data_IF_992756965842
#
_entry.id   IF_992756965842
#
_cell.length_a   1.000
_cell.length_b   1.000
_cell.length_c   1.000
_cell.angle_alpha   90.00
_cell.angle_beta   90.00
_cell.angle_gamma   90.00
#
_symmetry.space_group_name_H-M   'P 1'
#
loop_
_entity.id
_entity.type
_entity.pdbx_description
1 polymer ?
#
# COMPACT_ATOMS: atom_id res chain seq x y z
N UNK A 1 17.09 -4.88 -54.07
CA UNK A 1 16.32 -3.92 -53.18
C UNK A 1 16.66 -2.68 -53.44
N UNK A 2 16.11 -1.91 -53.52
CA UNK A 2 16.50 -0.51 -53.49
C UNK A 2 17.33 0.13 -52.47
N UNK A 3 18.25 1.25 -52.49
CA UNK A 3 19.23 1.42 -51.11
C UNK A 3 18.58 2.20 -50.53
N UNK A 4 17.34 3.37 -51.27
CA UNK A 4 16.15 3.90 -50.46
C UNK A 4 15.02 3.05 -49.83
N UNK A 5 14.95 2.46 -49.89
CA UNK A 5 14.09 1.34 -49.46
C UNK A 5 14.58 0.01 -48.07
N UNK A 6 15.73 -0.03 -48.70
CA UNK A 6 16.72 -0.31 -47.10
C UNK A 6 17.14 0.34 -46.22
N UNK A 7 17.44 1.55 -46.30
CA UNK A 7 17.85 2.70 -45.34
C UNK A 7 16.24 3.11 -44.46
N UNK A 8 14.79 3.13 -45.18
CA UNK A 8 13.61 3.27 -44.96
C UNK A 8 13.53 1.99 -43.39
N UNK A 9 13.74 0.88 -44.13
CA UNK A 9 13.68 -0.24 -43.32
C UNK A 9 14.57 -0.66 -42.24
N UNK A 10 15.53 0.40 -42.32
CA UNK A 10 16.80 0.06 -41.33
C UNK A 10 16.75 1.16 -39.83
N UNK A 11 15.93 2.34 -40.52
CA UNK A 11 15.78 3.26 -39.95
C UNK A 11 14.57 2.95 -38.75
N UNK A 12 13.51 2.29 -39.64
CA UNK A 12 12.26 2.22 -39.00
C UNK A 12 12.02 1.29 -37.86
N UNK A 13 13.18 -0.40 -38.08
CA UNK A 13 13.99 -1.13 -37.29
C UNK A 13 14.68 -0.29 -36.01
N UNK A 14 15.38 0.55 -36.48
CA UNK A 14 16.01 1.02 -35.07
C UNK A 14 15.24 1.91 -34.34
N UNK A 15 14.75 2.81 -34.75
CA UNK A 15 13.63 3.46 -33.87
C UNK A 15 12.34 2.96 -33.00
N UNK A 16 11.92 1.40 -33.66
CA UNK A 16 11.23 0.69 -32.89
C UNK A 16 11.74 -0.19 -31.95
N UNK A 17 12.92 -0.44 -32.56
CA UNK A 17 14.29 -1.37 -31.02
C UNK A 17 14.75 -0.37 -30.34
N UNK A 18 14.59 1.08 -30.55
CA UNK A 18 14.49 1.94 -29.00
C UNK A 18 13.66 2.61 -28.19
N UNK A 19 11.97 2.34 -29.20
CA UNK A 19 10.81 2.04 -28.58
C UNK A 19 11.01 1.02 -27.26
N UNK A 20 10.93 -0.14 -27.77
CA UNK A 20 11.20 -1.25 -27.17
C UNK A 20 11.97 -1.33 -26.04
N UNK A 21 13.50 -0.97 -26.33
CA UNK A 21 14.12 -0.69 -25.06
C UNK A 21 13.72 0.28 -23.87
N UNK A 22 12.92 1.02 -24.71
CA UNK A 22 12.52 2.63 -23.65
C UNK A 22 11.65 1.73 -22.75
N UNK A 23 11.11 1.06 -23.32
CA UNK A 23 9.31 0.36 -22.63
C UNK A 23 10.09 -0.27 -21.46
N UNK A 24 10.86 -1.51 -22.08
CA UNK A 24 11.70 -2.48 -21.18
C UNK A 24 12.16 -1.66 -19.67
N UNK A 25 13.11 -0.56 -20.04
CA UNK A 25 13.09 -0.13 -19.06
C UNK A 25 12.52 0.46 -18.04
N UNK A 26 11.49 1.58 -18.71
CA UNK A 26 10.67 2.07 -18.03
C UNK A 26 9.94 0.93 -17.21
N UNK A 27 9.67 0.01 -17.64
CA UNK A 27 8.85 -1.36 -16.85
C UNK A 27 10.10 -2.23 -16.03
N UNK A 28 11.22 -1.85 -16.41
CA UNK A 28 12.00 -2.42 -15.20
C UNK A 28 12.37 -1.72 -14.05
N UNK A 29 12.20 -0.52 -14.36
CA UNK A 29 12.27 1.15 -12.98
C UNK A 29 10.86 0.89 -12.46
N UNK A 30 9.70 0.58 -12.88
CA UNK A 30 8.44 -0.18 -12.08
C UNK A 30 8.65 -1.17 -11.33
N UNK A 31 9.83 -1.88 -11.04
CA UNK A 31 10.15 -2.49 -9.88
C UNK A 31 11.29 -2.47 -8.76
N UNK A 32 10.88 -1.50 -8.05
CA UNK A 32 12.17 -1.43 -6.68
C UNK A 32 11.92 -2.70 -6.03
N UNK A 33 13.10 -3.16 -6.49
CA UNK A 33 13.75 -4.24 -5.78
C UNK A 33 14.27 -4.03 -4.06
N UNK A 34 13.91 -4.39 -3.07
CA UNK A 34 14.21 -3.96 -1.79
C UNK A 34 14.37 -5.25 -0.96
N UNK A 35 15.14 -5.28 0.30
CA UNK A 35 15.53 -6.35 0.69
C UNK A 35 14.84 -5.44 2.52
N UNK A 36 13.92 -6.27 2.99
CA UNK A 36 13.56 -5.96 4.35
C UNK A 36 14.11 -7.19 5.35
N UNK A 37 14.91 -6.32 6.52
CA UNK A 37 15.12 -7.68 7.59
C UNK A 37 15.55 -8.75 7.03
N UNK A 38 16.76 -8.82 6.24
CA UNK A 38 17.15 -9.74 5.27
C UNK A 38 16.53 -10.67 4.21
N UNK A 39 15.00 -9.87 4.32
CA UNK A 39 13.67 -10.77 3.20
C UNK A 39 14.19 -9.91 2.28
N UNK A 40 14.01 -10.98 1.15
CA UNK A 40 14.19 -10.10 -0.44
C UNK A 40 12.18 -9.96 -0.55
N UNK A 41 11.83 -8.65 -0.78
CA UNK A 41 10.62 -8.21 -1.36
C UNK A 41 9.98 -8.19 -2.31
N UNK A 42 9.36 -9.26 -3.10
CA UNK A 42 8.92 -9.17 -4.01
C UNK A 42 7.25 -7.75 -4.38
N UNK A 43 7.39 -7.50 -5.44
CA UNK A 43 6.27 -6.57 -5.74
C UNK A 43 5.20 -7.42 -6.30
N UNK A 44 5.28 -8.77 -6.19
CA UNK A 44 4.11 -9.32 -6.41
C UNK A 44 2.67 -8.94 -5.65
N UNK A 45 1.56 -10.07 -5.46
CA UNK A 45 0.64 -10.42 -4.72
C UNK A 45 1.31 -11.36 -3.04
N UNK A 46 2.88 -11.30 -2.95
CA UNK A 46 3.48 -12.43 -2.15
C UNK A 46 2.70 -11.60 -1.26
N UNK A 47 2.44 -12.68 -0.25
CA UNK A 47 1.69 -12.08 1.46
C UNK A 47 2.72 -12.42 2.41
N UNK A 48 3.63 -11.96 3.21
CA UNK A 48 4.47 -12.27 4.22
C UNK A 48 3.78 -12.21 5.56
N UNK A 49 3.99 -13.70 6.60
CA UNK A 49 3.38 -13.58 7.71
C UNK A 49 4.54 -13.05 8.58
N UNK A 50 3.96 -12.53 9.58
CA UNK A 50 4.14 -11.46 10.60
C UNK A 50 3.62 -11.89 11.42
N UNK A 51 4.50 -11.89 12.68
CA UNK A 51 3.84 -11.57 14.70
C UNK A 51 3.81 -10.36 14.34
N UNK A 52 2.22 -9.75 15.01
CA UNK A 52 1.98 -8.43 15.45
C UNK A 52 2.43 -8.31 16.64
N UNK A 53 3.27 -7.08 16.97
CA UNK A 53 3.45 -6.64 18.02
C UNK A 53 2.37 -6.13 19.00
N UNK A 54 2.39 -4.60 18.48
CA UNK A 54 1.32 -3.69 19.16
C UNK A 54 0.74 -2.31 17.63
N UNK A 55 -0.37 -1.78 18.09
CA UNK A 55 -0.68 -0.86 16.81
C UNK A 55 -0.03 0.49 17.35
N UNK A 56 0.70 0.98 16.47
CA UNK A 56 0.74 2.54 16.88
C UNK A 56 -0.49 3.55 17.21
N UNK A 57 -1.09 3.26 16.34
CA UNK A 57 -2.30 4.45 15.62
C UNK A 57 -3.53 3.55 14.71
N UNK A 58 -4.42 4.29 14.05
CA UNK A 58 -5.61 3.69 13.16
C UNK A 58 -4.64 3.08 11.71
N UNK A 59 -3.66 3.34 11.46
CA UNK A 59 -3.04 2.67 9.88
C UNK A 59 -1.11 2.35 10.34
N UNK A 60 -1.03 2.56 11.43
CA UNK A 60 0.44 2.50 11.53
C UNK A 60 0.55 1.52 12.44
N UNK A 61 1.53 0.13 12.49
CA UNK A 61 1.73 -1.07 13.16
C UNK A 61 3.28 -1.10 13.52
N UNK A 62 3.36 -2.05 14.98
CA UNK A 62 4.53 -2.78 14.67
C UNK A 62 4.41 -4.25 15.05
N UNK A 63 5.38 -4.95 13.90
CA UNK A 63 4.99 -6.24 13.67
C UNK A 63 6.72 -6.97 13.99
N UNK A 64 6.68 -8.21 14.24
CA UNK A 64 8.24 -8.75 13.99
C UNK A 64 8.24 -9.58 12.81
N UNK A 65 8.58 -9.38 11.74
CA UNK A 65 9.32 -9.74 10.16
C UNK A 65 10.70 -10.34 10.49
N UNK A 66 10.69 -11.59 10.36
CA UNK A 66 12.14 -12.19 10.12
C UNK A 66 12.89 -12.02 11.10
N UNK A 67 12.66 -11.95 12.49
CA UNK A 67 13.02 -11.70 14.14
C UNK A 67 14.01 -10.63 14.27
N UNK A 68 12.93 -9.07 13.53
CA UNK A 68 13.52 -7.83 13.66
C UNK A 68 12.25 -7.08 14.00
N UNK A 69 11.45 -6.15 14.99
CA UNK A 69 10.34 -5.26 14.67
C UNK A 69 10.84 -4.58 12.99
N UNK A 70 9.46 -4.25 12.49
CA UNK A 70 9.73 -3.55 11.56
C UNK A 70 7.81 -2.65 11.69
N UNK A 71 8.02 -1.32 11.54
CA UNK A 71 7.03 -0.21 11.60
C UNK A 71 6.45 -0.22 10.24
N UNK A 72 5.12 -0.67 9.76
CA UNK A 72 4.34 -0.82 8.75
C UNK A 72 3.32 0.48 8.81
N UNK A 73 3.49 1.09 8.09
CA UNK A 73 2.64 2.47 7.54
C UNK A 73 1.45 1.64 6.06
N UNK A 74 0.42 1.87 6.43
CA UNK A 74 -0.80 1.44 5.25
C UNK A 74 -1.34 1.59 4.34
N UNK A 75 -0.63 1.42 3.08
CA UNK A 75 -0.79 2.07 1.86
C UNK A 75 -2.25 2.39 1.48
N UNK A 76 -2.43 3.29 0.63
CA UNK A 76 -3.44 4.03 0.18
C UNK A 76 -4.34 4.75 0.84
N UNK A 77 -4.09 4.68 2.61
CA UNK A 77 -5.49 5.27 3.41
C UNK A 77 -4.93 6.16 4.53
N UNK A 78 -5.07 6.99 5.00
CA UNK A 78 -5.26 7.74 6.27
C UNK A 78 -5.86 7.97 7.33
N UNK A 79 -6.32 7.50 8.17
CA UNK A 79 -6.42 7.75 9.51
C UNK A 79 -6.75 8.60 10.61
N UNK A 80 -7.82 9.67 11.37
CA UNK A 80 -7.46 10.85 12.04
C UNK A 80 -6.48 10.44 12.87
N UNK A 81 -5.38 11.79 13.14
CA UNK A 81 -4.37 11.14 13.83
C UNK A 81 -4.71 11.31 15.70
N UNK A 82 -3.91 10.25 16.30
CA UNK A 82 -3.80 9.99 17.64
C UNK A 82 -2.63 10.11 18.40
N UNK A 83 -1.80 9.91 17.65
CA UNK A 83 0.16 9.98 18.76
C UNK A 83 0.95 11.21 17.83
N UNK A 84 1.02 12.02 17.32
CA UNK A 84 1.13 12.60 16.39
C UNK A 84 1.46 13.77 17.53
N UNK A 85 3.27 14.02 17.84
CA UNK A 85 3.13 15.46 18.63
C UNK A 85 2.64 16.53 17.86
N UNK A 86 1.99 17.39 19.21
CA UNK A 86 1.63 18.77 18.63
C UNK A 86 0.25 18.98 17.74
N UNK A 87 0.09 17.64 17.61
CA UNK A 87 -1.34 17.26 16.98
C UNK A 87 -2.71 17.55 18.28
N UNK A 88 -3.57 17.73 18.13
CA UNK A 88 -4.77 17.53 19.10
C UNK A 88 -4.86 16.22 18.62
N UNK A 89 -5.63 15.41 19.35
CA UNK A 89 -6.86 13.64 19.06
C UNK A 89 -7.53 13.86 17.87
N UNK A 90 -7.47 13.46 16.58
CA UNK A 90 -8.66 13.77 15.70
C UNK A 90 -10.03 13.09 16.40
N UNK A 91 -11.18 13.76 15.65
CA UNK A 91 -12.63 13.07 15.99
C UNK A 91 -12.25 11.87 15.17
N UNK A 92 -12.68 10.43 15.93
CA UNK A 92 -12.58 9.36 15.35
C UNK A 92 -11.01 8.50 15.39
N UNK A 93 -10.01 9.39 15.30
CA UNK A 93 -8.84 8.67 15.72
C UNK A 93 -8.71 7.28 16.52
N UNK A 94 -9.27 7.62 17.80
CA UNK A 94 -9.47 6.40 18.70
C UNK A 94 -10.19 5.30 18.33
N UNK A 95 -11.31 5.18 17.86
CA UNK A 95 -12.36 4.46 17.37
C UNK A 95 -11.40 3.95 16.03
N UNK A 96 -10.65 4.77 15.42
CA UNK A 96 -9.78 3.46 14.00
C UNK A 96 -8.89 2.83 14.62
N UNK A 97 -8.45 3.44 15.51
CA UNK A 97 -7.18 3.11 16.35
C UNK A 97 -7.52 1.43 17.09
N UNK A 98 -8.69 1.61 17.94
CA UNK A 98 -9.28 0.47 18.82
C UNK A 98 -9.65 -0.69 17.30
N UNK A 99 -10.18 0.37 16.06
CA UNK A 99 -10.40 -1.16 15.75
C UNK A 99 -9.42 -1.58 14.85
N UNK A 100 -8.29 -1.19 14.29
CA UNK A 100 -7.43 -1.85 13.83
C UNK A 100 -6.80 -2.37 14.78
N UNK A 101 -6.12 -2.25 16.39
CA UNK A 101 -6.15 -2.97 17.34
C UNK A 101 -6.91 -4.59 17.50
N UNK A 102 -8.47 -4.39 17.76
CA UNK A 102 -9.24 -5.11 17.90
C UNK A 102 -9.25 -6.33 16.60
N UNK A 103 -8.97 -6.32 15.37
CA UNK A 103 -8.96 -7.31 14.26
C UNK A 103 -7.39 -7.47 14.59
N UNK A 104 -6.26 -7.08 14.79
CA UNK A 104 -5.10 -7.79 14.45
C UNK A 104 -4.43 -8.52 15.97
N UNK A 105 -5.33 -8.38 17.35
CA UNK A 105 -4.79 -8.32 18.39
C UNK A 105 -5.37 -10.10 18.91
N UNK A 106 -6.79 -10.07 17.98
CA UNK A 106 -7.72 -11.52 17.61
C UNK A 106 -7.00 -12.34 16.92
N UNK A 107 -6.34 -11.40 15.97
CA UNK A 107 -5.87 -12.75 14.73
C UNK A 107 -5.02 -13.51 14.85
N UNK A 108 -5.36 -14.90 14.35
CA UNK A 108 -4.80 -16.49 14.48
C UNK A 108 -3.11 -15.93 13.28
N UNK A 109 -3.68 -15.59 12.17
CA UNK A 109 -2.70 -14.80 11.33
C UNK A 109 -2.77 -13.70 10.55
N UNK A 110 -1.54 -13.15 10.62
CA UNK A 110 -1.43 -11.72 10.41
C UNK A 110 -0.32 -11.71 8.74
N UNK A 111 -0.88 -11.48 8.21
CA UNK A 111 0.18 -11.01 6.73
C UNK A 111 0.13 -9.79 6.30
N UNK A 112 1.87 -9.39 5.72
CA UNK A 112 1.80 -7.92 5.14
C UNK A 112 1.97 -8.31 3.19
N UNK A 113 1.26 -7.61 2.90
CA UNK A 113 1.98 -7.47 1.42
C UNK A 113 2.21 -6.09 0.79
N UNK A 114 3.40 -6.35 0.10
CA UNK A 114 3.95 -4.82 -0.57
C UNK A 114 3.42 -4.55 -2.06
N UNK A 115 3.38 -3.31 -2.18
CA UNK A 115 2.76 -3.29 -3.91
C UNK A 115 4.45 -2.96 -4.65
N UNK A 116 4.20 -2.77 -5.97
CA UNK A 116 5.27 -3.03 -7.03
C UNK A 116 6.19 -2.35 -6.77
N UNK A 117 6.46 -0.79 -6.29
CA UNK A 117 7.91 0.16 -6.01
C UNK A 117 7.96 0.19 -4.95
N UNK A 118 7.30 1.06 -4.28
CA UNK A 118 7.93 1.96 -2.77
C UNK A 118 7.32 0.76 -1.80
N UNK A 119 8.61 0.08 -1.15
CA UNK A 119 8.69 -0.81 0.10
C UNK A 119 8.71 0.10 1.19
N UNK A 120 9.43 1.28 1.46
CA UNK A 120 9.12 2.07 2.61
C UNK A 120 9.00 3.39 2.26
N UNK A 121 8.82 4.26 3.08
CA UNK A 121 8.70 5.88 2.95
C UNK A 121 9.81 6.58 3.89
N UNK A 122 9.94 8.06 4.07
CA UNK A 122 10.94 8.74 3.98
C UNK A 122 11.60 8.45 5.56
N UNK A 123 10.47 7.95 6.95
CA UNK A 123 10.52 7.55 8.17
C UNK A 123 10.63 5.93 8.01
N UNK A 124 11.79 5.52 7.32
CA UNK A 124 11.61 3.93 7.58
C UNK A 124 10.78 3.14 7.35
N UNK A 125 9.50 3.77 7.65
CA UNK A 125 8.20 2.69 7.77
C UNK A 125 7.90 1.76 6.12
N UNK A 126 7.89 0.64 6.45
CA UNK A 126 7.37 -0.52 5.55
C UNK A 126 6.11 -0.06 4.90
N UNK A 127 5.65 0.12 4.03
CA UNK A 127 4.61 0.67 3.07
C UNK A 127 4.05 -1.13 2.64
N UNK A 128 2.67 -1.14 3.54
CA UNK A 128 2.12 -2.53 3.16
C UNK A 128 0.55 -2.47 3.28
N UNK A 129 0.12 -3.31 2.65
CA UNK A 129 -1.53 -3.43 2.08
C UNK A 129 -1.43 -5.05 3.73
N UNK A 130 -2.14 -4.79 4.40
CA UNK A 130 -2.32 -5.65 6.04
C UNK A 130 -3.46 -6.67 6.25
N UNK A 131 -3.23 -7.78 6.27
CA UNK A 131 -4.30 -9.00 6.88
C UNK A 131 -4.74 -9.36 7.85
N UNK A 132 -5.34 -9.39 8.64
CA UNK A 132 -5.64 -10.33 9.50
C UNK A 132 -6.74 -11.20 9.20
N UNK A 133 -6.34 -12.78 9.56
CA UNK A 133 -7.20 -14.17 9.44
C UNK A 133 -7.51 -13.99 7.59
N UNK A 134 -7.22 -13.47 6.65
CA UNK A 134 -6.78 -13.03 5.44
C UNK A 134 -8.33 -12.05 5.39
N UNK A 135 -8.62 -11.19 5.95
CA UNK A 135 -9.23 -9.80 5.89
C UNK A 135 -8.44 -8.78 5.84
N UNK A 136 -8.25 -8.04 4.54
CA UNK A 136 -7.82 -6.80 4.53
C UNK A 136 -8.39 -5.43 5.47
N UNK A 137 -6.99 -5.18 6.28
CA UNK A 137 -7.53 -4.03 7.48
C UNK A 137 -7.75 -2.69 6.68
N UNK A 138 -7.07 -2.47 5.84
CA UNK A 138 -7.63 -1.07 5.01
C UNK A 138 -9.04 -1.21 4.77
N UNK A 139 -9.41 -2.36 3.69
CA UNK A 139 -10.59 -2.19 3.37
C UNK A 139 -11.64 -1.96 4.61
N UNK A 140 -11.49 -2.76 5.58
CA UNK A 140 -12.22 -2.63 7.03
C UNK A 140 -12.33 -1.54 7.70
N UNK A 141 -11.46 -0.45 7.85
CA UNK A 141 -11.50 0.68 8.07
C UNK A 141 -12.10 1.19 7.65
N UNK A 142 -12.15 1.58 6.29
CA UNK A 142 -12.70 2.33 5.22
C UNK A 142 -13.91 2.12 5.07
N UNK A 143 -14.26 0.38 5.18
CA UNK A 143 -15.79 0.13 5.23
C UNK A 143 -16.53 0.59 6.47
N UNK A 144 -16.04 0.79 7.68
CA UNK A 144 -16.31 1.02 9.14
C UNK A 144 -16.41 3.19 8.98
N UNK A 145 -16.11 3.53 7.78
CA UNK A 145 -15.70 5.00 7.73
C UNK A 145 -15.12 5.60 8.59
N UNK A 146 -13.96 5.11 8.94
CA UNK A 146 -12.65 5.16 10.05
C UNK A 146 -11.20 5.61 9.30
N UNK A 147 -11.25 5.65 7.92
CA UNK A 147 -10.22 5.97 7.24
C UNK A 147 -10.68 6.14 6.03
N UNK A 148 -9.87 7.35 5.17
CA UNK A 148 -10.13 8.02 3.77
C UNK A 148 -8.80 7.58 3.24
N UNK A 149 -9.43 7.72 1.89
CA UNK A 149 -8.44 7.01 0.50
C UNK A 149 -7.80 8.40 1.05
N UNK A 150 -6.15 8.31 0.79
CA UNK A 150 -4.92 8.78 0.89
C UNK A 150 -3.77 8.13 0.21
N UNK A 151 -3.11 9.12 -0.19
CA UNK A 151 -1.50 9.00 -0.88
C UNK A 151 -1.56 8.28 -2.02
N UNK A 152 -2.19 8.74 -2.61
CA UNK A 152 -2.04 7.46 -4.17
C UNK A 152 -1.52 7.77 -4.59
N UNK A 153 -0.06 7.13 -5.01
CA UNK A 153 1.48 6.94 -5.71
C UNK A 153 1.33 6.14 -6.77
N UNK A 154 1.29 6.49 -8.03
CA UNK A 154 1.15 5.05 -9.12
C UNK A 154 2.57 4.77 -9.33
N UNK A 155 2.95 3.53 -9.61
CA UNK A 155 2.28 2.63 -9.35
C UNK A 155 1.70 1.95 -8.82
N UNK A 156 2.12 1.99 -7.07
CA UNK A 156 1.49 1.13 -5.86
C UNK A 156 0.10 2.02 -5.15
N UNK A 157 -0.92 0.94 -6.54
CA UNK A 157 -2.41 1.44 -6.50
C UNK A 157 -3.07 0.03 -6.58
N UNK A 158 -2.70 -1.26 -6.56
CA UNK A 158 -3.54 -2.70 -6.64
C UNK A 158 -4.67 -3.16 -6.26
N UNK A 159 -4.74 -2.16 -4.71
CA UNK A 159 -6.25 -2.33 -4.45
C UNK A 159 -7.45 -0.82 -4.60
N UNK A 160 -6.71 0.08 -5.28
CA UNK A 160 -7.18 1.45 -5.51
C UNK A 160 -8.65 1.00 -5.38
N UNK A 161 -9.34 0.57 -6.47
CA UNK A 161 -10.52 0.81 -6.60
C UNK A 161 -11.63 0.20 -5.85
N UNK A 162 -10.98 -1.10 -5.14
CA UNK A 162 -11.73 -2.05 -4.12
C UNK A 162 -12.24 -0.74 -2.79
N UNK A 163 -11.18 0.04 -2.72
CA UNK A 163 -10.86 1.08 -1.70
C UNK A 163 -11.81 2.38 -1.82
N UNK A 164 -12.33 2.71 -2.98
CA UNK A 164 -13.04 3.38 -3.87
C UNK A 164 -14.48 2.84 -3.11
N UNK A 165 -14.62 1.25 -3.53
CA UNK A 165 -15.94 0.94 -3.22
C UNK A 165 -16.71 1.22 -1.83
N UNK A 166 -15.01 0.13 -1.03
CA UNK A 166 -15.56 0.64 0.66
C UNK A 166 -16.11 1.94 1.37
N UNK A 167 -15.13 2.89 0.32
CA UNK A 167 -15.16 3.90 1.21
C UNK A 167 -16.75 4.73 0.50
N UNK A 168 -16.66 4.22 -0.47
CA UNK A 168 -18.10 4.92 -0.98
C UNK A 168 -19.41 3.88 -0.25
N UNK A 169 -19.15 3.11 0.17
CA UNK A 169 -20.03 2.33 0.57
C UNK A 169 -20.54 3.02 2.20
N UNK A 170 -19.18 3.51 2.63
CA UNK A 170 -19.07 4.10 4.31
C UNK A 170 -19.94 5.68 4.21
N UNK A 171 -19.65 6.36 3.06
CA UNK A 171 -20.64 7.27 2.97
C UNK A 171 -22.07 7.74 2.75
N UNK A 172 -22.08 6.20 1.68
CA UNK A 172 -23.55 6.18 1.68
C UNK A 172 -24.83 5.74 3.06
N UNK A 173 -23.69 5.00 3.77
CA UNK A 173 -24.30 5.26 4.77
C UNK A 173 -23.89 6.02 6.36
N UNK A 174 -23.50 7.72 5.52
CA UNK A 174 -23.36 8.57 6.87
C UNK A 174 -22.23 7.75 8.29
N UNK A 175 -21.55 6.75 7.74
CA UNK A 175 -20.56 6.30 8.83
C UNK A 175 -19.54 7.42 9.24
N UNK A 176 -19.42 7.25 10.32
CA UNK A 176 -18.47 8.13 11.43
C UNK A 176 -17.78 9.01 10.50
N UNK A 177 -16.34 9.08 9.90
CA UNK A 177 -16.28 10.49 9.31
C UNK A 177 -17.21 11.07 8.40
N UNK A 178 -18.19 10.35 8.02
CA UNK A 178 -19.05 10.46 6.61
C UNK A 178 -20.20 10.55 7.25
N UNK A 179 -20.65 11.01 9.21
CA UNK A 179 -21.79 11.34 9.45
C UNK A 179 -22.72 12.33 8.90
N UNK A 180 -22.29 13.65 8.88
CA UNK A 180 -22.13 14.72 8.64
C UNK A 180 -22.04 14.95 7.05
N UNK A 181 -22.01 14.43 5.88
CA UNK A 181 -21.93 14.62 4.44
C UNK A 181 -23.39 14.49 4.11
#
# INVERSE_FOLDING_TARGET
>A
MNKKVFIIFFTLFTAIFLIITLIINQAAESYKEATINGVFIKGDKTKYKVKFIKKVDGDTIIVNFNNKELKVRYLLIDTPETVKPGVEVQKYGPEASELNGKLLTNAKDVEIEFDVYEKEDKYHRALCYVYANGKNIQEELLLAGLAEIKYVKPPDTRYLDKYKKAQNKAKSNKRNLWSNT
#
